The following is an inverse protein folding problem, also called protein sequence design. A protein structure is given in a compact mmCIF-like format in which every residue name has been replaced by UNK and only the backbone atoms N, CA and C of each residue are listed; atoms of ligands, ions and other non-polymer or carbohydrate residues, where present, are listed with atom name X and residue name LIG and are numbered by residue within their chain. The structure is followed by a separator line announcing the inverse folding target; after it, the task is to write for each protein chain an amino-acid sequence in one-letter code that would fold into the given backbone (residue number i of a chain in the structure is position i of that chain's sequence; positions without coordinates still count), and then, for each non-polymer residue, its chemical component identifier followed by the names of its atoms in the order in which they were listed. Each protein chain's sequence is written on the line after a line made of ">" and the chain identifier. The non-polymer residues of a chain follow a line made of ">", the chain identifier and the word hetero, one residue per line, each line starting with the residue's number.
data_IF_457636732123
#
_entry.id   IF_457636732123
#
_cell.length_a   1.000
_cell.length_b   1.000
_cell.length_c   1.000
_cell.angle_alpha   90.00
_cell.angle_beta   90.00
_cell.angle_gamma   90.00
#
_symmetry.space_group_name_H-M   'P 1'
#
loop_
_entity.id
_entity.type
_entity.pdbx_description
1 polymer ?
#
# COMPACT_ATOMS: atom_id res chain seq x y z
N UNK A 1 34.52 13.95 21.68
CA UNK A 1 33.84 13.01 20.89
C UNK A 1 34.34 11.59 21.26
N UNK A 2 33.32 10.35 21.95
CA UNK A 2 34.09 9.36 21.67
C UNK A 2 33.74 8.57 20.06
N UNK A 3 34.66 7.62 19.74
CA UNK A 3 34.36 7.01 18.42
C UNK A 3 33.08 6.37 18.40
N UNK A 4 32.15 5.64 17.35
CA UNK A 4 31.16 5.09 17.55
C UNK A 4 31.24 3.85 18.38
N UNK A 5 32.35 2.75 17.55
CA UNK A 5 32.64 1.67 18.09
C UNK A 5 32.97 1.80 19.61
N UNK A 6 33.10 3.06 20.82
CA UNK A 6 33.90 3.11 21.89
C UNK A 6 32.31 3.56 22.69
N UNK A 7 30.92 3.54 22.24
CA UNK A 7 29.70 3.67 22.76
C UNK A 7 29.09 2.70 22.83
N UNK A 8 28.91 2.09 23.97
CA UNK A 8 28.25 0.79 24.59
C UNK A 8 26.91 0.80 23.61
N UNK A 9 26.78 -0.62 22.77
CA UNK A 9 25.19 -0.32 21.89
C UNK A 9 24.07 -0.80 23.22
N UNK A 10 24.16 -1.07 24.55
CA UNK A 10 23.44 -1.52 25.08
C UNK A 10 23.68 -0.48 26.57
N UNK A 11 22.73 -0.41 27.69
CA UNK A 11 23.14 0.39 28.80
C UNK A 11 21.69 -0.39 29.65
N UNK A 12 22.48 -1.29 30.54
CA UNK A 12 22.07 -2.16 32.09
C UNK A 12 21.96 -1.61 33.35
N UNK A 13 20.97 -1.15 33.76
CA UNK A 13 20.93 -0.59 34.77
C UNK A 13 20.68 -1.84 36.26
N UNK A 14 21.79 -1.52 36.20
CA UNK A 14 21.71 -2.43 37.97
C UNK A 14 21.64 -1.53 39.13
N UNK A 15 20.87 -2.64 40.24
CA UNK A 15 20.87 -2.04 41.55
C UNK A 15 22.00 -2.21 42.34
N UNK A 16 22.66 -3.07 42.11
CA UNK A 16 23.81 -3.81 42.48
C UNK A 16 25.17 -4.52 42.02
N UNK A 17 26.12 -4.32 41.52
CA UNK A 17 27.13 -4.65 40.84
C UNK A 17 27.29 -6.36 41.59
N UNK A 18 26.95 -7.47 40.61
CA UNK A 18 27.09 -8.76 41.06
C UNK A 18 29.07 -8.98 41.18
N UNK A 19 29.55 -9.21 42.69
CA UNK A 19 30.70 -9.32 42.87
C UNK A 19 30.83 -11.25 43.48
N UNK A 20 32.13 -11.57 43.11
CA UNK A 20 32.30 -13.00 43.67
C UNK A 20 32.76 -12.90 44.80
N UNK A 21 33.05 -14.44 45.44
CA UNK A 21 33.45 -14.22 46.85
C UNK A 21 34.96 -13.48 47.27
N UNK A 22 35.52 -13.08 45.92
CA UNK A 22 36.61 -12.85 46.35
C UNK A 22 36.72 -11.06 46.18
N UNK A 23 35.59 -10.49 46.15
CA UNK A 23 35.27 -9.07 45.86
C UNK A 23 35.34 -8.81 44.07
N UNK A 24 35.47 -9.16 43.41
CA UNK A 24 35.18 -8.78 41.71
C UNK A 24 34.06 -8.86 41.39
N UNK A 25 34.04 -8.02 40.14
CA UNK A 25 32.60 -8.17 39.48
C UNK A 25 32.56 -9.95 38.43
N UNK A 26 31.27 -10.50 38.74
CA UNK A 26 31.20 -11.62 38.30
C UNK A 26 30.55 -11.67 37.18
N UNK A 27 30.70 -11.11 35.93
CA UNK A 27 30.86 -11.28 35.05
C UNK A 27 29.78 -12.03 34.36
N UNK A 28 29.49 -13.33 34.80
CA UNK A 28 28.18 -14.31 34.24
C UNK A 28 27.15 -13.96 34.79
N UNK A 29 26.74 -13.65 35.76
CA UNK A 29 26.00 -12.66 36.94
C UNK A 29 25.10 -11.80 36.21
N UNK A 30 26.00 -11.25 35.37
CA UNK A 30 25.34 -10.06 34.91
C UNK A 30 23.91 -10.23 33.96
N UNK A 31 22.79 -9.69 34.10
CA UNK A 31 21.71 -9.95 33.29
C UNK A 31 21.98 -9.34 31.94
N UNK A 32 21.40 -10.26 30.66
CA UNK A 32 21.76 -10.09 29.49
C UNK A 32 20.90 -9.10 29.31
N UNK A 33 21.45 -7.79 28.21
CA UNK A 33 20.65 -6.96 27.55
C UNK A 33 19.27 -7.09 27.37
N UNK A 34 18.29 -6.34 28.08
CA UNK A 34 16.87 -6.93 26.75
C UNK A 34 17.17 -6.07 25.31
N UNK A 35 17.00 -7.22 24.45
CA UNK A 35 17.40 -6.39 23.02
C UNK A 35 15.65 -6.20 22.71
N UNK A 36 14.49 -6.65 23.52
CA UNK A 36 13.51 -6.63 22.68
C UNK A 36 12.95 -5.25 22.70
N UNK A 37 13.32 -4.17 23.67
CA UNK A 37 13.28 -2.74 23.25
C UNK A 37 14.01 -1.94 22.39
N UNK A 38 14.96 -2.74 21.86
CA UNK A 38 16.12 -1.96 21.00
C UNK A 38 15.53 -2.04 19.26
N UNK A 39 14.46 -3.03 19.15
CA UNK A 39 14.10 -2.67 17.70
C UNK A 39 13.27 -1.45 17.89
N UNK A 40 13.59 -0.82 17.59
CA UNK A 40 13.10 0.83 17.60
C UNK A 40 11.51 0.52 17.01
N UNK A 41 10.38 0.35 17.83
CA UNK A 41 9.34 -0.10 16.94
C UNK A 41 8.36 1.29 16.09
N UNK A 42 8.82 0.57 14.84
CA UNK A 42 8.36 1.25 13.92
C UNK A 42 6.74 1.53 13.95
N UNK A 43 6.28 2.83 14.69
CA UNK A 43 4.65 2.66 14.68
C UNK A 43 4.61 3.46 13.63
N UNK A 44 3.54 1.92 12.43
CA UNK A 44 2.52 3.18 11.99
C UNK A 44 2.01 4.11 11.90
N UNK A 45 1.36 5.19 11.04
CA UNK A 45 0.50 5.98 11.49
C UNK A 45 -1.09 5.44 11.26
N UNK A 46 -1.39 5.52 12.29
CA UNK A 46 -2.85 4.97 12.49
C UNK A 46 -4.02 6.27 11.97
N UNK A 47 -3.81 7.25 12.48
CA UNK A 47 -4.74 8.68 12.55
C UNK A 47 -4.88 8.94 11.04
N UNK A 48 -5.65 9.30 10.38
CA UNK A 48 -5.96 10.30 8.90
C UNK A 48 -4.61 11.62 8.66
N UNK A 49 -4.52 12.30 10.19
CA UNK A 49 -4.01 12.99 9.80
C UNK A 49 -2.34 12.79 10.14
N UNK A 50 -2.23 11.94 10.85
CA UNK A 50 -0.70 10.90 10.89
C UNK A 50 -0.35 10.63 9.57
N UNK A 51 -1.30 10.11 8.94
CA UNK A 51 -0.82 9.42 7.10
C UNK A 51 -0.64 10.66 6.54
N UNK A 52 -1.06 11.87 6.55
CA UNK A 52 -1.23 12.50 5.66
C UNK A 52 0.07 13.57 5.89
N UNK A 53 0.68 14.16 7.44
CA UNK A 53 1.76 13.86 7.28
C UNK A 53 2.73 13.21 7.33
N UNK A 54 2.83 11.94 7.13
CA UNK A 54 3.71 11.02 7.27
C UNK A 54 3.83 10.87 5.55
N UNK A 55 2.97 11.36 4.63
CA UNK A 55 2.99 10.96 3.34
C UNK A 55 3.93 12.44 2.78
N UNK A 56 3.33 13.53 3.58
CA UNK A 56 4.32 14.69 3.03
C UNK A 56 5.70 14.88 3.23
N UNK A 57 5.86 14.35 4.14
CA UNK A 57 7.37 14.02 5.04
C UNK A 57 8.13 12.88 4.04
N UNK A 58 7.71 11.99 3.99
CA UNK A 58 8.00 10.85 2.76
C UNK A 58 8.42 11.94 1.40
N UNK A 59 7.48 12.82 0.63
CA UNK A 59 7.61 13.53 -0.27
C UNK A 59 8.65 14.47 -0.36
N UNK A 60 8.60 15.47 0.64
CA UNK A 60 9.77 16.06 1.30
C UNK A 60 11.23 15.98 1.44
N UNK A 61 11.58 14.96 1.77
CA UNK A 61 12.93 13.93 1.69
C UNK A 61 12.92 13.06 0.27
N UNK A 62 12.02 12.69 -0.15
CA UNK A 62 12.40 12.34 -1.75
C UNK A 62 12.88 13.20 -2.56
N UNK A 63 12.05 14.42 -2.63
CA UNK A 63 12.05 16.09 -3.33
C UNK A 63 14.03 16.15 -3.31
N UNK A 64 14.30 16.44 -1.71
CA UNK A 64 15.92 16.68 -1.26
C UNK A 64 16.60 15.49 -2.24
N UNK A 65 16.44 14.43 -2.09
CA UNK A 65 17.49 13.04 -2.26
C UNK A 65 17.22 13.56 -3.92
N UNK A 66 16.34 13.99 -4.60
CA UNK A 66 16.16 14.23 -6.29
C UNK A 66 17.13 15.20 -6.13
N UNK A 67 17.11 16.50 -5.83
CA UNK A 67 17.09 17.35 -6.69
C UNK A 67 18.54 17.42 -5.70
N UNK A 68 19.27 16.84 -5.00
CA UNK A 68 20.69 17.26 -4.25
C UNK A 68 21.35 15.84 -4.38
N UNK A 69 20.87 14.96 -4.66
CA UNK A 69 21.35 13.82 -5.50
C UNK A 69 22.18 12.97 -4.19
N UNK A 70 20.94 13.23 -2.77
CA UNK A 70 22.07 12.77 -1.59
C UNK A 70 21.19 11.26 -1.13
N UNK A 71 21.64 10.56 -0.56
CA UNK A 71 21.07 9.35 -0.23
C UNK A 71 20.88 10.12 1.86
N UNK A 72 19.46 10.51 1.65
CA UNK A 72 19.50 11.27 3.25
C UNK A 72 17.83 10.16 3.73
N UNK A 73 18.54 9.62 5.13
CA UNK A 73 17.49 8.77 5.93
C UNK A 73 16.14 9.50 5.89
N UNK A 74 14.54 9.07 6.07
CA UNK A 74 13.88 9.85 6.70
C UNK A 74 13.78 10.50 8.24
N UNK A 75 14.71 9.43 8.72
CA UNK A 75 14.66 9.98 10.43
C UNK A 75 15.62 11.13 10.83
N UNK A 76 16.16 11.74 9.56
CA UNK A 76 16.98 13.02 9.34
C UNK A 76 15.75 14.63 9.30
N UNK A 77 14.97 13.96 8.77
CA UNK A 77 14.06 15.47 9.26
C UNK A 77 13.36 15.32 10.39
N UNK A 78 13.36 14.55 11.54
CA UNK A 78 12.86 14.14 12.94
C UNK A 78 14.23 14.57 13.95
N UNK A 79 15.28 14.05 13.55
CA UNK A 79 16.51 14.02 14.36
C UNK A 79 17.26 15.63 14.46
N UNK A 80 17.22 16.33 13.36
CA UNK A 80 17.37 17.29 12.96
C UNK A 80 16.26 18.52 12.60
N UNK A 81 15.40 18.88 14.05
CA UNK A 81 14.29 19.89 13.77
C UNK A 81 14.42 21.45 13.00
N UNK A 82 15.70 21.76 13.31
CA UNK A 82 16.46 23.06 12.85
C UNK A 82 17.18 23.13 11.54
N UNK A 83 16.98 23.75 11.02
CA UNK A 83 17.54 24.04 9.53
C UNK A 83 19.46 24.06 9.60
N UNK A 84 19.98 24.28 10.73
CA UNK A 84 20.78 24.68 10.84
C UNK A 84 21.53 23.28 10.68
N UNK A 85 21.31 22.64 11.74
CA UNK A 85 21.54 20.87 11.80
C UNK A 85 21.56 20.41 10.66
N UNK A 86 20.06 20.15 10.52
CA UNK A 86 19.97 19.48 9.21
C UNK A 86 20.37 19.22 7.49
N UNK A 87 21.04 20.97 7.57
CA UNK A 87 21.92 20.98 6.61
C UNK A 87 23.48 20.62 7.02
N UNK A 88 23.94 19.70 8.11
CA UNK A 88 25.00 19.36 8.41
C UNK A 88 24.59 18.08 7.77
N UNK A 89 23.20 17.48 8.37
CA UNK A 89 23.19 16.03 8.03
C UNK A 89 23.39 15.42 6.48
N UNK A 90 22.87 17.11 6.09
CA UNK A 90 22.64 17.20 4.41
C UNK A 90 24.02 17.16 3.52
N UNK A 91 25.01 17.79 4.10
CA UNK A 91 26.68 17.61 4.14
C UNK A 91 27.18 16.68 3.63
N UNK A 92 26.70 15.85 4.82
CA UNK A 92 27.71 14.36 5.42
C UNK A 92 26.89 13.48 4.17
N UNK A 93 25.66 13.50 4.11
CA UNK A 93 24.77 12.28 3.17
C UNK A 93 25.79 11.93 2.24
N UNK A 94 25.73 10.53 1.75
CA UNK A 94 26.33 9.92 0.75
C UNK A 94 25.73 10.33 -0.47
N UNK A 95 26.31 10.18 -1.85
CA UNK A 95 25.84 10.96 -2.84
C UNK A 95 24.70 9.34 -3.18
N UNK A 96 23.87 9.74 -3.77
CA UNK A 96 22.45 8.93 -4.63
C UNK A 96 23.42 7.85 -5.49
N UNK A 97 23.80 6.84 -5.40
CA UNK A 97 24.16 5.57 -6.28
C UNK A 97 23.19 4.63 -6.73
N UNK A 98 21.80 4.64 -6.03
CA UNK A 98 20.74 4.33 -6.63
C UNK A 98 21.06 4.23 -8.59
N UNK A 99 20.75 3.25 -8.85
CA UNK A 99 20.48 2.96 -10.32
C UNK A 99 19.21 4.31 -10.76
N UNK A 100 18.94 4.71 -11.77
CA UNK A 100 17.40 5.14 -12.41
C UNK A 100 16.77 4.27 -12.59
N UNK A 101 15.05 3.95 -12.50
CA UNK A 101 14.09 3.27 -13.02
C UNK A 101 14.58 3.34 -14.70
N UNK A 102 14.57 1.91 -15.42
CA UNK A 102 14.44 1.69 -16.55
C UNK A 102 13.51 1.05 -17.02
N UNK A 103 12.59 1.37 -17.67
CA UNK A 103 11.98 0.61 -18.86
C UNK A 103 12.67 -0.86 -19.12
N UNK A 104 11.70 -1.72 -18.77
CA UNK A 104 12.21 -3.15 -19.04
C UNK A 104 11.06 -4.07 -20.23
N UNK A 105 11.52 -4.60 -20.75
CA UNK A 105 11.00 -5.09 -22.33
C UNK A 105 10.07 -6.34 -21.56
N UNK A 106 9.02 -5.88 -21.98
CA UNK A 106 7.69 -6.75 -21.83
C UNK A 106 7.81 -8.19 -22.53
N UNK A 107 9.19 -8.55 -23.53
CA UNK A 107 9.10 -9.96 -23.60
C UNK A 107 9.74 -11.01 -23.20
N UNK A 108 9.68 -10.98 -21.61
CA UNK A 108 10.96 -11.69 -20.51
C UNK A 108 10.08 -11.64 -19.45
N UNK A 109 10.24 -12.86 -19.04
CA UNK A 109 9.61 -12.75 -17.49
C UNK A 109 9.63 -11.72 -16.49
N UNK A 110 8.96 -11.48 -16.20
CA UNK A 110 8.49 -10.14 -15.11
C UNK A 110 9.01 -10.63 -13.30
N UNK A 111 9.82 -9.93 -12.77
CA UNK A 111 9.97 -10.65 -11.17
C UNK A 111 9.12 -9.77 -10.68
N UNK A 112 8.78 -10.52 -9.39
CA UNK A 112 7.57 -10.18 -8.45
C UNK A 112 8.38 -9.10 -7.99
N UNK A 113 8.05 -7.93 -7.03
CA UNK A 113 8.73 -7.47 -6.34
C UNK A 113 8.85 -7.93 -4.67
N UNK A 114 9.66 -7.78 -3.83
CA UNK A 114 9.23 -8.10 -2.28
C UNK A 114 8.31 -8.48 -1.76
N UNK A 115 7.28 -7.18 -1.61
CA UNK A 115 5.96 -7.11 -1.05
C UNK A 115 5.15 -8.45 -2.29
N UNK A 116 5.44 -8.17 -3.55
CA UNK A 116 4.38 -9.16 -4.10
C UNK A 116 4.42 -10.64 -3.88
N UNK A 117 6.13 -10.96 -3.31
CA UNK A 117 6.69 -12.28 -3.28
C UNK A 117 5.72 -12.66 -1.82
N UNK A 118 5.92 -12.00 -1.16
CA UNK A 118 4.98 -12.34 0.38
C UNK A 118 4.02 -12.23 0.32
N UNK A 119 2.95 -11.59 -0.41
CA UNK A 119 1.54 -11.34 -0.48
C UNK A 119 0.97 -13.04 -1.57
N UNK A 120 2.14 -13.01 -2.60
CA UNK A 120 1.65 -14.64 -3.43
C UNK A 120 2.10 -15.38 -2.16
N UNK A 121 2.85 -15.71 -1.81
CA UNK A 121 2.59 -17.20 -0.49
C UNK A 121 2.15 -17.34 0.95
N UNK A 122 1.71 -15.54 0.98
CA UNK A 122 0.26 -15.66 2.12
C UNK A 122 -1.13 -16.06 1.52
N UNK A 123 -1.36 -15.99 0.16
CA UNK A 123 -2.26 -16.52 -0.99
C UNK A 123 -1.75 -18.08 -1.13
N UNK A 124 -1.00 -18.31 -1.23
CA UNK A 124 -0.59 -19.80 -1.29
C UNK A 124 -0.97 -20.65 0.20
N UNK A 125 -0.16 -20.32 0.67
CA UNK A 125 -0.90 -20.77 2.37
C UNK A 125 -2.40 -20.76 2.53
N UNK A 126 -3.38 -19.91 2.17
CA UNK A 126 -4.74 -20.22 2.04
C UNK A 126 -5.26 -19.24 0.87
N UNK A 127 -5.99 -19.87 -0.17
CA UNK A 127 -5.91 -19.55 -1.37
C UNK A 127 -7.62 -18.96 -1.53
N UNK A 128 -8.18 -19.47 0.07
CA UNK A 128 -9.78 -19.15 0.27
C UNK A 128 -9.86 -17.81 1.28
N UNK A 129 -8.67 -17.08 1.54
CA UNK A 129 -8.95 -16.26 2.52
C UNK A 129 -9.01 -14.66 1.72
N UNK A 130 -10.09 -14.09 2.28
CA UNK A 130 -10.12 -12.86 1.99
C UNK A 130 -9.54 -11.14 2.56
N UNK A 131 -8.44 -11.94 3.50
CA UNK A 131 -7.43 -11.10 4.58
C UNK A 131 -7.21 -9.79 3.98
N UNK A 132 -6.84 -10.15 2.15
CA UNK A 132 -6.19 -9.42 1.37
C UNK A 132 -6.91 -8.44 0.65
N UNK A 133 -8.09 -8.84 0.74
CA UNK A 133 -8.98 -7.86 0.01
C UNK A 133 -9.25 -6.48 0.38
N UNK A 134 -8.76 -5.80 -0.41
CA UNK A 134 -9.03 -3.93 0.13
C UNK A 134 -10.07 -3.32 -0.97
N UNK A 135 -11.80 -3.88 0.16
CA UNK A 135 -13.14 -2.87 -0.45
C UNK A 135 -12.82 -1.76 0.04
N UNK A 136 -13.82 -0.98 -0.92
CA UNK A 136 -13.65 0.23 -1.16
C UNK A 136 -15.40 0.16 -1.36
N UNK A 137 -16.29 0.77 -0.83
CA UNK A 137 -18.03 1.23 -1.06
C UNK A 137 -18.28 2.62 -0.96
N UNK A 138 -18.75 3.64 -2.43
CA UNK A 138 -19.26 4.57 -2.19
C UNK A 138 -20.45 4.70 -2.53
N UNK A 139 -20.94 5.62 -1.84
CA UNK A 139 -22.25 6.04 -1.95
C UNK A 139 -22.74 7.15 -2.85
N UNK A 140 -23.86 6.70 -3.88
CA UNK A 140 -23.38 8.29 -5.05
C UNK A 140 -24.94 8.56 -5.17
N UNK A 141 -25.01 9.98 -5.02
CA UNK A 141 -26.46 10.49 -5.10
C UNK A 141 -26.28 11.22 -6.47
N UNK A 142 -27.75 11.20 -6.92
CA UNK A 142 -27.85 11.93 -8.39
C UNK A 142 -28.08 11.34 -9.61
N UNK A 143 -27.83 11.70 -10.51
CA UNK A 143 -28.14 11.11 -11.85
C UNK A 143 -26.18 10.42 -12.39
N UNK A 144 -26.44 9.36 -12.21
CA UNK A 144 -25.62 8.62 -12.85
C UNK A 144 -25.03 8.42 -13.87
N UNK A 145 -23.94 8.78 -14.86
CA UNK A 145 -23.47 8.08 -16.44
C UNK A 145 -23.16 6.95 -16.27
N UNK A 146 -23.88 5.96 -16.56
CA UNK A 146 -23.18 4.35 -16.18
C UNK A 146 -22.02 4.13 -17.82
N UNK A 147 -22.26 4.71 -18.75
CA UNK A 147 -21.51 4.56 -19.70
C UNK A 147 -20.06 5.12 -19.81
N UNK A 148 -19.89 6.70 -19.68
CA UNK A 148 -19.01 7.21 -18.78
C UNK A 148 -18.02 6.47 -17.80
N UNK A 149 -18.89 6.17 -16.93
CA UNK A 149 -18.42 5.38 -15.80
C UNK A 149 -18.02 3.87 -16.06
N UNK A 150 -18.06 3.09 -16.85
CA UNK A 150 -17.83 2.10 -17.78
C UNK A 150 -16.33 2.41 -18.41
N UNK A 151 -16.74 3.57 -19.12
CA UNK A 151 -15.19 4.34 -20.04
C UNK A 151 -14.46 4.13 -19.22
N UNK A 152 -14.67 5.10 -17.68
CA UNK A 152 -13.23 6.08 -16.98
C UNK A 152 -12.78 4.26 -16.12
N UNK A 153 -13.48 3.05 -16.03
CA UNK A 153 -12.15 2.07 -15.86
C UNK A 153 -12.01 1.24 -16.80
N UNK A 154 -12.33 1.42 -18.18
CA UNK A 154 -11.54 0.71 -19.21
C UNK A 154 -10.51 1.05 -19.44
N UNK A 155 -10.11 3.11 -19.19
CA UNK A 155 -9.18 3.73 -19.75
C UNK A 155 -8.45 3.17 -18.01
N UNK A 156 -8.59 3.73 -16.63
CA UNK A 156 -7.96 3.31 -15.73
C UNK A 156 -6.97 1.39 -15.64
N UNK A 157 -7.74 0.65 -16.32
CA UNK A 157 -7.12 -0.36 -16.66
C UNK A 157 -6.61 -0.61 -17.49
N UNK A 158 -7.06 -0.05 -18.23
CA UNK A 158 -5.69 0.35 -19.42
C UNK A 158 -4.34 1.13 -19.27
N UNK A 159 -4.61 1.82 -18.62
CA UNK A 159 -3.35 3.22 -17.88
C UNK A 159 -2.55 2.09 -16.80
N UNK A 160 -3.01 1.52 -16.38
CA UNK A 160 -2.30 0.47 -14.76
C UNK A 160 -2.25 -0.93 -15.55
N UNK A 161 -1.02 -1.21 -15.57
CA UNK A 161 -0.20 -2.54 -16.10
C UNK A 161 -1.03 -2.94 -14.67
N UNK A 162 -1.05 -3.06 -13.45
CA UNK A 162 -1.11 -3.79 -12.01
C UNK A 162 -2.71 -3.97 -11.82
N UNK A 163 -3.29 -3.24 -12.40
CA UNK A 163 -5.08 -4.06 -12.80
C UNK A 163 -5.28 -5.12 -13.51
N UNK A 164 -4.38 -5.21 -14.39
CA UNK A 164 -4.36 -6.22 -15.67
C UNK A 164 -3.41 -7.31 -15.32
N UNK A 165 -2.45 -7.05 -13.83
CA UNK A 165 -1.42 -7.96 -13.97
C UNK A 165 -2.06 -9.53 -12.93
N UNK A 166 -1.25 -10.88 -13.58
CA UNK A 166 -1.62 -12.14 -12.62
C UNK A 166 -0.53 -12.86 -12.67
N UNK A 167 -0.23 -13.29 -11.73
CA UNK A 167 0.75 -14.28 -10.84
C UNK A 167 0.36 -15.43 -11.53
N UNK A 168 1.96 -16.07 -11.79
CA UNK A 168 2.06 -17.47 -12.74
C UNK A 168 3.90 -17.86 -11.97
N UNK A 169 3.89 -18.95 -12.28
CA UNK A 169 4.97 -19.50 -12.09
C UNK A 169 6.24 -19.77 -13.35
N UNK A 170 7.16 -19.61 -13.77
CA UNK A 170 7.91 -19.87 -15.15
C UNK A 170 9.37 -20.31 -14.08
N UNK A 171 9.83 -21.78 -14.94
CA UNK A 171 11.04 -22.02 -14.71
C UNK A 171 11.30 -22.33 -12.98
N UNK A 172 10.39 -22.16 -12.14
CA UNK A 172 10.50 -22.53 -10.59
C UNK A 172 10.63 -21.38 -10.28
N UNK A 173 10.55 -20.09 -11.00
CA UNK A 173 9.97 -18.50 -10.09
C UNK A 173 8.92 -18.37 -10.57
N UNK A 174 8.47 -17.58 -9.39
CA UNK A 174 7.33 -16.25 -9.56
C UNK A 174 7.44 -15.58 -10.36
N UNK A 175 6.04 -15.27 -11.11
CA UNK A 175 6.43 -14.17 -12.72
C UNK A 175 5.14 -13.62 -12.46
N UNK A 176 5.25 -12.21 -12.87
CA UNK A 176 3.98 -11.13 -12.92
C UNK A 176 4.11 -11.60 -14.83
N UNK A 177 2.25 -11.80 -14.84
CA UNK A 177 1.86 -12.06 -16.18
C UNK A 177 0.98 -10.94 -16.60
N UNK A 178 1.42 -9.20 -17.55
CA UNK A 178 0.69 -8.13 -17.59
C UNK A 178 0.03 -8.73 -18.80
N UNK A 179 -1.59 -8.42 -18.62
CA UNK A 179 -2.28 -8.87 -19.82
C UNK A 179 -2.42 -7.60 -20.71
N UNK A 180 -2.62 -7.79 -22.14
CA UNK A 180 -3.07 -6.66 -22.94
C UNK A 180 -4.83 -6.17 -22.24
N UNK A 181 -4.69 -5.11 -22.58
CA UNK A 181 -6.18 -4.04 -22.59
C UNK A 181 -7.13 -5.12 -23.16
N UNK A 182 -8.20 -5.05 -22.33
CA UNK A 182 -9.52 -5.68 -22.81
C UNK A 182 -10.16 -4.83 -22.00
N UNK A 183 -12.26 -5.04 -23.16
CA UNK A 183 -12.92 -3.91 -22.68
C UNK A 183 -13.08 -4.54 -21.00
N UNK A 184 -13.37 -3.58 -20.53
CA UNK A 184 -13.97 -4.04 -19.45
C UNK A 184 -15.70 -3.64 -19.03
N UNK A 185 -16.34 -4.47 -18.52
CA UNK A 185 -17.63 -4.42 -17.81
C UNK A 185 -18.13 -3.89 -17.26
N UNK A 186 -19.16 -3.34 -16.57
CA UNK A 186 -19.14 -2.95 -15.17
C UNK A 186 -20.48 -3.63 -15.10
N UNK A 187 -20.40 -4.70 -13.98
CA UNK A 187 -21.63 -5.27 -13.48
C UNK A 187 -22.49 -4.28 -12.60
N UNK A 188 -24.00 -4.11 -13.49
CA UNK A 188 -24.81 -3.16 -12.42
C UNK A 188 -25.86 -4.01 -12.33
N UNK A 189 -26.34 -4.50 -10.60
CA UNK A 189 -27.29 -4.97 -10.36
C UNK A 189 -28.12 -3.74 -9.66
N UNK A 190 -29.75 -3.97 -9.99
CA UNK A 190 -30.28 -3.65 -9.86
C UNK A 190 -31.20 -4.17 -8.26
N UNK A 191 -30.92 -3.29 -7.27
CA UNK A 191 -31.22 -4.12 -6.08
C UNK A 191 -32.97 -3.30 -5.58
N UNK A 192 -33.84 -3.99 -5.52
CA UNK A 192 -34.97 -4.22 -4.74
C UNK A 192 -34.56 -4.80 -3.67
N UNK A 193 -34.84 -3.82 -2.42
CA UNK A 193 -35.53 -3.88 -0.73
C UNK A 193 -35.99 -4.57 -0.81
N UNK A 194 -36.13 -5.72 -0.02
CA UNK A 194 -37.45 -6.44 0.32
C UNK A 194 -38.31 -6.01 1.22
N UNK A 195 -39.26 -6.45 0.99
CA UNK A 195 -40.76 -5.29 1.93
C UNK A 195 -40.06 -5.95 3.42
N UNK A 196 -40.51 -5.05 4.35
CA UNK A 196 -40.06 -4.56 6.02
C UNK A 196 -39.26 -4.90 5.89
N UNK A 197 -38.04 -4.74 5.22
CA UNK A 197 -36.12 -5.00 5.39
C UNK A 197 -35.79 -3.30 5.87
N UNK A 198 -35.32 -3.47 6.76
CA UNK A 198 -34.15 -2.30 6.70
C UNK A 198 -32.84 -2.07 5.05
N UNK A 199 -33.75 -1.38 4.72
CA UNK A 199 -32.78 -0.56 3.31
C UNK A 199 -31.18 -1.11 3.41
N UNK A 200 -30.51 -0.03 4.69
CA UNK A 200 -29.27 0.26 4.82
C UNK A 200 -28.51 -1.34 5.60
N UNK A 201 -29.03 -1.86 6.48
CA UNK A 201 -28.92 -3.42 6.39
C UNK A 201 -28.61 -4.23 5.25
N UNK A 202 -29.88 -4.09 4.29
CA UNK A 202 -29.90 -5.03 3.37
C UNK A 202 -28.45 -4.63 2.15
N UNK A 203 -28.23 -3.04 2.03
CA UNK A 203 -27.36 -3.08 1.36
C UNK A 203 -25.70 -3.64 1.92
N UNK A 204 -25.75 -3.26 3.45
CA UNK A 204 -24.85 -3.87 3.90
C UNK A 204 -24.30 -5.12 3.82
N UNK A 205 -25.56 -6.00 4.04
CA UNK A 205 -25.35 -7.41 3.43
C UNK A 205 -24.93 -7.71 1.83
N UNK A 206 -25.53 -7.23 1.26
CA UNK A 206 -24.78 -7.19 -0.17
C UNK A 206 -23.51 -6.61 -0.32
N UNK A 207 -22.68 -5.78 -0.05
CA UNK A 207 -21.93 -5.28 0.19
C UNK A 207 -20.36 -6.12 0.90
N UNK A 208 -20.88 -6.81 1.72
CA UNK A 208 -20.41 -7.58 2.79
C UNK A 208 -20.18 -8.45 1.09
N UNK A 209 -21.53 -9.40 1.05
CA UNK A 209 -21.29 -10.51 0.03
C UNK A 209 -20.19 -10.63 -0.99
N UNK A 210 -20.12 -9.24 -1.55
CA UNK A 210 -19.33 -9.05 -2.69
C UNK A 210 -17.61 -8.93 -2.02
N UNK A 211 -17.48 -8.41 -0.88
CA UNK A 211 -16.20 -8.14 -0.39
C UNK A 211 -15.28 -9.07 0.36
N UNK A 212 -16.23 -10.49 0.85
CA UNK A 212 -15.81 -11.40 0.72
C UNK A 212 -15.77 -12.38 -0.29
N UNK A 213 -15.64 -11.92 -1.67
CA UNK A 213 -15.30 -13.32 -2.69
C UNK A 213 -14.32 -13.22 -3.18
N UNK A 214 -13.48 -14.50 -3.03
CA UNK A 214 -11.88 -14.77 -3.11
C UNK A 214 -11.53 -14.14 -4.40
N UNK A 215 -10.11 -13.99 -4.60
CA UNK A 215 -9.58 -13.47 -5.65
C UNK A 215 -8.80 -14.75 -6.13
N UNK A 216 -8.56 -15.26 -7.17
CA UNK A 216 -7.36 -16.12 -8.22
C UNK A 216 -6.01 -15.12 -8.46
N UNK A 217 -5.18 -14.95 -7.98
CA UNK A 217 -3.93 -14.59 -8.24
C UNK A 217 -3.56 -15.05 -9.69
N UNK A 218 -3.36 -16.56 -9.83
CA UNK A 218 -3.40 -16.90 -11.18
C UNK A 218 -4.22 -16.71 -12.79
N UNK A 219 -5.45 -16.32 -12.11
CA UNK A 219 -6.46 -16.21 -13.46
C UNK A 219 -7.37 -14.99 -13.73
N UNK A 220 -6.95 -14.04 -12.31
CA UNK A 220 -7.86 -12.89 -12.30
C UNK A 220 -8.71 -12.66 -12.61
N UNK A 221 -9.57 -11.79 -12.99
CA UNK A 221 -8.91 -9.97 -12.71
C UNK A 221 -8.78 -10.22 -11.18
N UNK A 222 -7.75 -9.03 -10.66
CA UNK A 222 -7.54 -8.97 -9.41
C UNK A 222 -8.39 -7.55 -9.10
N UNK A 223 -8.99 -6.76 -9.73
CA UNK A 223 -10.11 -5.45 -9.75
C UNK A 223 -11.49 -6.25 -10.03
N UNK A 224 -12.20 -5.73 -8.69
CA UNK A 224 -14.22 -6.41 -9.41
C UNK A 224 -14.59 -4.54 -8.75
N UNK A 225 -15.22 -4.68 -10.04
CA UNK A 225 -16.08 -3.39 -9.93
C UNK A 225 -17.89 -3.94 -9.69
N UNK A 226 -18.78 -3.55 -8.80
CA UNK A 226 -20.04 -3.31 -8.77
C UNK A 226 -20.78 -2.55 -8.66
N UNK A 227 -21.78 -2.05 -9.50
CA UNK A 227 -22.49 -1.09 -8.91
C UNK A 227 -23.91 -1.65 -8.60
N UNK A 228 -24.30 -1.36 -7.42
CA UNK A 228 -25.73 -1.82 -6.94
C UNK A 228 -26.71 -0.25 -7.27
N UNK A 229 -27.73 -0.85 -7.81
CA UNK A 229 -28.68 0.49 -8.80
C UNK A 229 -29.55 0.50 -7.13
N UNK A 230 -30.07 1.20 -6.64
CA UNK A 230 -31.39 1.29 -5.55
C UNK A 230 -32.27 1.72 -5.98
N UNK A 231 -31.90 3.14 -6.63
CA UNK A 231 -32.76 3.77 -7.21
C UNK A 231 -32.85 4.71 -8.28
N UNK A 232 -33.10 5.54 -9.45
CA UNK A 232 -32.44 6.23 -10.40
C UNK A 232 -31.66 6.80 -9.95
N UNK A 233 -31.41 7.63 -8.62
CA UNK A 233 -30.20 8.66 -8.37
C UNK A 233 -29.74 8.36 -7.15
N UNK A 234 -29.86 6.92 -7.50
CA UNK A 234 -29.47 6.36 -5.58
C UNK A 234 -28.19 5.05 -6.07
N UNK A 235 -27.28 5.08 -5.62
CA UNK A 235 -26.41 3.90 -6.48
C UNK A 235 -25.17 3.74 -5.03
N UNK A 236 -24.71 2.79 -4.92
CA UNK A 236 -23.61 1.93 -4.47
C UNK A 236 -22.90 1.72 -5.20
N UNK A 237 -21.21 1.70 -5.55
CA UNK A 237 -20.25 1.73 -6.26
C UNK A 237 -19.41 0.59 -5.08
N UNK A 238 -19.52 -0.79 -5.20
CA UNK A 238 -18.21 -1.07 -4.57
C UNK A 238 -16.97 -1.77 -5.57
N UNK A 239 -16.47 -1.58 -5.44
CA UNK A 239 -14.99 -1.67 -5.66
C UNK A 239 -13.92 -2.85 -4.70
N UNK A 240 -13.19 -3.61 -5.28
CA UNK A 240 -12.46 -4.55 -4.57
C UNK A 240 -11.43 -4.73 -5.47
N UNK A 241 -10.24 -4.51 -4.64
CA UNK A 241 -8.98 -5.35 -5.06
C UNK A 241 -8.53 -6.23 -4.42
N UNK A 242 -7.02 -6.89 -4.83
CA UNK A 242 -5.81 -7.76 -4.10
C UNK A 242 -5.04 -6.48 -3.68
N UNK A 243 -4.44 -6.60 -2.82
CA UNK A 243 -3.33 -5.88 -1.93
C UNK A 243 -2.36 -6.16 -2.79
N UNK A 244 -2.26 -7.24 -3.92
CA UNK A 244 -1.03 -7.85 -4.52
C UNK A 244 -1.04 -6.95 -6.05
N UNK A 245 -1.85 -5.88 -5.76
CA UNK A 245 -2.11 -4.91 -7.16
C UNK A 245 -2.06 -3.40 -6.69
N UNK A 246 -2.78 -3.47 -5.81
CA UNK A 246 -2.71 -2.04 -5.40
C UNK A 246 -2.59 -1.54 -3.27
N UNK A 247 -2.20 -0.57 -3.22
CA UNK A 247 -1.89 -0.42 -1.36
C UNK A 247 -2.63 0.91 -1.28
N UNK A 248 -2.83 1.43 0.21
CA UNK A 248 -2.86 2.69 0.28
C UNK A 248 -2.75 4.01 0.14
N UNK A 249 -1.41 3.92 -0.90
CA UNK A 249 -1.24 4.82 -1.47
C UNK A 249 -1.44 5.04 -3.19
N UNK A 250 -1.52 3.52 -4.07
CA UNK A 250 -2.16 4.05 -5.23
C UNK A 250 -3.74 4.15 -5.65
N UNK A 251 -4.23 4.03 -3.84
CA UNK A 251 -5.58 4.11 -4.09
C UNK A 251 -5.92 5.36 -4.58
N UNK A 252 -5.92 6.79 -3.53
CA UNK A 252 -6.01 7.79 -3.91
C UNK A 252 -5.70 8.21 -5.57
N UNK A 253 -4.86 7.49 -5.72
CA UNK A 253 -4.22 7.85 -7.70
C UNK A 253 -5.53 7.22 -8.44
N UNK A 254 -5.79 6.00 -7.82
CA UNK A 254 -6.83 5.47 -8.62
C UNK A 254 -8.02 6.33 -8.61
N UNK A 255 -8.38 6.74 -7.61
CA UNK A 255 -9.38 7.44 -7.21
C UNK A 255 -9.55 8.70 -8.25
N UNK A 256 -8.37 9.71 -8.00
CA UNK A 256 -8.09 10.86 -8.99
C UNK A 256 -8.69 10.62 -10.41
N UNK A 257 -7.53 9.61 -10.55
CA UNK A 257 -7.99 9.35 -12.35
C UNK A 257 -8.98 8.85 -12.60
N UNK A 258 -9.76 8.10 -12.08
CA UNK A 258 -10.77 7.64 -12.06
C UNK A 258 -11.96 8.70 -12.36
N UNK A 259 -12.00 10.05 -11.08
CA UNK A 259 -13.17 10.82 -11.29
C UNK A 259 -12.99 11.75 -12.74
N UNK A 260 -11.21 12.00 -13.04
CA UNK A 260 -11.11 12.50 -14.41
C UNK A 260 -11.54 12.18 -15.81
N UNK A 261 -10.87 10.73 -15.81
CA UNK A 261 -11.70 10.34 -16.49
C UNK A 261 -13.37 10.40 -16.77
N UNK A 262 -14.06 10.21 -15.67
CA UNK A 262 -15.60 10.12 -15.32
C UNK A 262 -15.77 11.51 -16.11
N UNK A 263 -15.37 12.33 -15.53
CA UNK A 263 -15.45 14.22 -15.93
C UNK A 263 -15.63 14.17 -17.58
N UNK A 264 -14.20 13.74 -18.02
CA UNK A 264 -14.11 13.91 -19.37
C UNK A 264 -14.95 13.14 -20.01
N UNK A 265 -15.27 11.60 -19.81
CA UNK A 265 -16.25 10.73 -20.83
C UNK A 265 -18.08 11.57 -20.71
N UNK A 266 -18.34 12.03 -19.55
CA UNK A 266 -19.73 12.37 -19.67
C UNK A 266 -19.60 13.88 -20.50
N UNK A 267 -18.53 14.76 -20.30
CA UNK A 267 -18.44 16.19 -20.87
C UNK A 267 -17.97 15.68 -22.62
N UNK A 268 -17.88 14.87 -22.95
CA UNK A 268 -17.12 14.51 -24.37
C UNK A 268 -15.90 15.06 -24.38
N UNK A 269 -15.21 15.21 -23.63
CA UNK A 269 -13.52 15.98 -23.31
C UNK A 269 -12.74 14.51 -23.76
N UNK A 270 -11.82 15.03 -24.78
CA UNK A 270 -10.32 14.56 -24.32
C UNK A 270 -10.14 13.85 -22.88
N UNK A 271 -9.41 12.49 -23.16
CA UNK A 271 -9.25 11.72 -21.30
C UNK A 271 -7.78 11.24 -21.86
#
# INVERSE_FOLDING_TARGET
>A
MLPEYMVPSYFVFLDTLPLNPNGKLDRKALPAPDTSQVQQQFVAPVSVLEQQVAAIWAQVVSRLRQQLEVELPLRALFEAPLLADFIADVQGASRATAPAFRHVARNQPLRLSYAQQRQLFLWQLDAHSTAYNMPLALSLKGALDIDALQASFTSLIERHETLRTTFSQADGQAVQVIHAPAPFTLQVEHVGVPAGADAQAWVKTLVEAETRRVFDLQQGPLLRVKLLALAEDEHVLVLTLHHIVSDGWSMPVMVEELIRFYEGYRLGQPV
#
